data_IF_504265838612
#
_entry.id   IF_504265838612
#
_cell.length_a   1.000
_cell.length_b   1.000
_cell.length_c   1.000
_cell.angle_alpha   90.00
_cell.angle_beta   90.00
_cell.angle_gamma   90.00
#
_symmetry.space_group_name_H-M   'P 1'
#
loop_
_entity.id
_entity.type
_entity.pdbx_description
1 polymer ?
#
# COMPACT_ATOMS: atom_id res chain seq x y z
N UNK A 1 0.42 8.50 21.70
CA UNK A 1 0.37 8.67 20.39
C UNK A 1 -0.20 6.89 20.01
N UNK A 2 -1.33 6.75 19.05
CA UNK A 2 -2.07 5.71 18.81
C UNK A 2 -0.92 4.85 18.13
N UNK A 3 -1.01 3.56 18.48
CA UNK A 3 -0.02 2.46 17.85
C UNK A 3 0.27 2.71 15.74
N UNK A 4 1.31 1.93 15.71
CA UNK A 4 1.63 2.20 14.37
C UNK A 4 1.24 1.06 13.57
N UNK A 5 0.54 1.06 12.45
CA UNK A 5 0.23 0.40 11.57
C UNK A 5 1.64 0.33 10.65
N UNK A 6 1.78 -1.46 10.29
CA UNK A 6 2.34 -1.37 9.12
C UNK A 6 2.11 -2.47 7.75
N UNK A 7 2.43 -1.98 7.68
CA UNK A 7 2.11 -2.41 5.72
C UNK A 7 3.30 -2.59 5.35
N UNK A 8 2.87 -4.04 4.91
CA UNK A 8 4.15 -4.68 3.86
C UNK A 8 3.08 -4.75 2.69
N UNK A 9 4.32 -3.91 1.82
CA UNK A 9 3.58 -4.17 0.04
C UNK A 9 4.74 -4.94 -0.76
N UNK A 10 4.48 -6.56 -0.68
CA UNK A 10 5.17 -7.32 -0.59
C UNK A 10 6.04 -7.80 -2.17
N UNK A 11 4.69 -7.53 -3.16
CA UNK A 11 5.72 -7.73 -4.55
C UNK A 11 5.64 -6.78 -5.36
N UNK A 12 4.18 -5.82 -5.84
CA UNK A 12 4.35 -4.59 -6.52
C UNK A 12 4.11 -5.42 -7.95
N UNK A 13 3.76 -4.49 -8.82
CA UNK A 13 3.87 -5.10 -10.60
C UNK A 13 5.22 -4.99 -11.26
N UNK A 14 5.97 -3.58 -10.80
CA UNK A 14 7.36 -3.44 -11.83
C UNK A 14 8.39 -4.26 -10.86
N UNK A 15 9.09 -4.20 -9.67
CA UNK A 15 10.16 -4.49 -9.16
C UNK A 15 10.17 -6.03 -9.63
N UNK A 16 11.41 -6.56 -10.06
CA UNK A 16 11.45 -8.34 -10.79
C UNK A 16 12.67 -9.11 -9.79
N UNK A 17 12.49 -10.30 -9.74
CA UNK A 17 13.63 -10.95 -9.63
C UNK A 17 15.01 -10.65 -9.83
N UNK A 18 15.47 -9.76 -11.58
CA UNK A 18 16.19 -8.79 -11.45
C UNK A 18 16.84 -7.91 -10.45
N UNK A 19 15.69 -7.19 -9.89
CA UNK A 19 15.97 -6.45 -9.17
C UNK A 19 16.53 -6.85 -7.78
N UNK A 20 15.75 -8.03 -7.50
CA UNK A 20 16.06 -8.93 -5.68
C UNK A 20 15.66 -10.07 -6.23
N UNK A 21 16.72 -11.43 -5.94
CA UNK A 21 16.18 -12.40 -6.40
C UNK A 21 15.01 -12.73 -5.45
N UNK A 22 14.67 -12.39 -4.05
CA UNK A 22 13.86 -12.56 -3.20
C UNK A 22 12.31 -11.77 -3.60
N UNK A 23 12.20 -11.72 -4.58
CA UNK A 23 10.84 -10.91 -5.29
C UNK A 23 10.32 -12.01 -5.24
N UNK A 24 8.79 -12.05 -4.77
CA UNK A 24 7.93 -13.47 -4.23
C UNK A 24 7.20 -13.22 -5.86
N UNK A 25 6.54 -14.25 -6.64
CA UNK A 25 5.95 -14.59 -7.65
C UNK A 25 5.04 -15.49 -7.74
N UNK A 26 5.48 -16.87 -7.14
CA UNK A 26 4.78 -17.45 -7.13
C UNK A 26 3.49 -17.81 -5.80
N UNK A 27 2.11 -18.29 -5.66
CA UNK A 27 1.77 -18.18 -4.35
C UNK A 27 2.33 -18.44 -3.51
N UNK A 28 2.81 -19.61 -3.20
CA UNK A 28 3.97 -20.37 -2.24
C UNK A 28 5.17 -18.85 -1.83
N UNK A 29 5.92 -18.44 -2.64
CA UNK A 29 6.45 -17.41 -2.22
C UNK A 29 5.94 -16.02 -1.63
N UNK A 30 4.86 -15.97 -2.21
CA UNK A 30 4.04 -14.81 -1.91
C UNK A 30 3.51 -14.76 -0.19
N UNK A 31 3.02 -16.30 0.12
CA UNK A 31 2.67 -16.57 1.53
C UNK A 31 3.71 -16.32 2.27
N UNK A 32 5.09 -16.98 1.72
CA UNK A 32 6.05 -17.27 3.10
C UNK A 32 6.64 -15.32 2.99
N UNK A 33 6.72 -14.83 2.09
CA UNK A 33 7.10 -13.43 2.34
C UNK A 33 6.06 -12.61 3.05
N UNK A 34 4.96 -12.91 2.76
CA UNK A 34 3.99 -12.25 3.88
C UNK A 34 3.87 -12.87 5.07
N UNK A 35 4.10 -14.13 5.58
CA UNK A 35 4.42 -14.35 6.86
C UNK A 35 5.57 -14.10 7.50
N UNK A 36 6.37 -13.93 6.90
CA UNK A 36 7.92 -12.73 7.05
C UNK A 36 7.64 -11.92 7.91
N UNK A 37 7.23 -11.04 6.34
CA UNK A 37 6.35 -9.70 7.13
C UNK A 37 5.33 -9.63 8.38
N UNK A 38 4.39 -10.04 8.31
CA UNK A 38 3.46 -10.56 9.45
C UNK A 38 4.53 -10.69 10.78
N UNK A 39 5.27 -11.39 10.81
CA UNK A 39 6.24 -12.28 12.21
C UNK A 39 6.72 -10.60 12.47
N UNK A 40 7.53 -9.99 11.59
CA UNK A 40 8.47 -8.66 11.95
C UNK A 40 7.33 -7.81 12.31
N UNK A 41 6.04 -7.76 12.51
CA UNK A 41 5.53 -6.90 12.78
C UNK A 41 4.31 -6.16 12.14
N UNK A 42 4.63 -6.32 11.05
CA UNK A 42 3.16 -6.19 9.69
C UNK A 42 1.86 -6.49 9.88
N UNK A 43 0.97 -5.62 10.09
CA UNK A 43 -0.86 -6.31 10.53
C UNK A 43 -1.42 -5.70 8.85
N UNK A 44 -0.53 -5.41 7.65
CA UNK A 44 -1.94 -5.39 6.60
C UNK A 44 -0.64 -5.74 5.31
N UNK A 45 -1.02 -6.70 4.67
CA UNK A 45 -0.04 -7.05 3.83
C UNK A 45 -0.65 -6.38 2.37
N UNK A 46 0.15 -6.08 1.71
CA UNK A 46 -0.57 -4.95 0.68
C UNK A 46 -0.20 -6.04 -0.43
N UNK A 47 -0.88 -6.17 -1.68
CA UNK A 47 -0.98 -7.86 -2.19
C UNK A 47 -1.23 -7.30 -3.47
N UNK A 48 -0.44 -7.19 -4.57
CA UNK A 48 -0.15 -7.28 -6.13
C UNK A 48 0.23 -8.99 -6.04
N UNK A 49 -0.52 -9.69 -7.73
CA UNK A 49 -0.26 -10.93 -7.68
C UNK A 49 0.35 -11.04 -9.23
N UNK A 50 1.19 -11.98 -9.02
CA UNK A 50 2.07 -12.39 -10.65
C UNK A 50 1.68 -14.07 -10.78
N UNK A 51 1.68 -14.02 -12.80
CA UNK A 51 1.70 -15.24 -12.86
C UNK A 51 2.90 -15.79 -12.56
N UNK A 52 3.16 -17.50 -12.47
CA UNK A 52 4.17 -17.89 -11.91
C UNK A 52 5.75 -17.78 -12.67
N UNK A 53 5.80 -16.76 -13.85
CA UNK A 53 7.13 -16.64 -15.06
C UNK A 53 7.26 -14.99 -14.40
N UNK A 54 6.58 -14.38 -13.23
CA UNK A 54 6.35 -12.98 -13.14
C UNK A 54 6.00 -12.08 -13.79
N UNK A 55 4.61 -12.50 -15.27
CA UNK A 55 3.77 -11.36 -15.41
C UNK A 55 2.99 -11.08 -14.76
N UNK A 56 2.85 -9.12 -14.06
CA UNK A 56 2.14 -9.12 -13.17
C UNK A 56 0.30 -9.60 -13.55
N UNK A 57 -0.37 -9.34 -12.90
CA UNK A 57 -1.86 -10.11 -13.65
C UNK A 57 -2.86 -9.30 -12.47
N UNK A 58 -4.23 -8.99 -12.73
CA UNK A 58 -5.22 -8.66 -12.01
C UNK A 58 -5.98 -10.24 -11.98
N UNK A 59 -6.07 -11.53 -12.21
CA UNK A 59 -6.79 -12.40 -12.11
C UNK A 59 -7.54 -12.87 -10.67
N UNK A 60 -8.48 -12.09 -10.45
CA UNK A 60 -9.70 -12.65 -9.79
C UNK A 60 -9.15 -14.34 -8.65
N UNK A 61 -8.76 -15.50 -9.45
CA UNK A 61 -8.28 -16.39 -8.75
C UNK A 61 -7.08 -16.97 -8.44
N UNK A 62 -6.45 -15.93 -9.05
CA UNK A 62 -5.52 -15.81 -8.42
C UNK A 62 -5.04 -15.05 -7.13
N UNK A 63 -5.35 -13.93 -7.02
CA UNK A 63 -5.61 -13.05 -5.84
C UNK A 63 -6.26 -14.22 -4.36
N UNK A 64 -7.43 -15.13 -4.85
CA UNK A 64 -8.07 -15.78 -4.34
C UNK A 64 -7.20 -16.68 -3.18
N UNK A 65 -6.55 -17.38 -4.47
CA UNK A 65 -5.24 -18.67 -4.16
C UNK A 65 -4.30 -17.87 -2.91
N UNK A 66 -3.77 -16.81 -3.68
CA UNK A 66 -2.73 -15.51 -2.77
C UNK A 66 -3.14 -15.51 -0.97
N UNK A 67 -4.17 -15.13 -1.43
CA UNK A 67 -5.06 -14.52 -0.05
C UNK A 67 -5.59 -15.75 1.03
N UNK A 68 -5.90 -17.27 0.31
CA UNK A 68 -5.68 -18.24 1.01
C UNK A 68 -4.80 -18.94 1.59
N UNK A 69 -3.53 -18.78 0.74
CA UNK A 69 -2.33 -19.03 1.33
C UNK A 69 -1.92 -18.29 2.41
N UNK A 70 -1.60 -17.11 2.23
CA UNK A 70 -1.46 -16.09 3.20
C UNK A 70 -2.00 -16.31 4.28
N UNK A 71 -3.67 -16.52 4.61
CA UNK A 71 -4.58 -16.39 5.64
C UNK A 71 -4.14 -17.80 6.77
N UNK A 72 -4.03 -18.64 5.81
CA UNK A 72 -3.11 -20.57 5.95
C UNK A 72 -2.33 -20.21 7.33
N UNK A 73 -0.92 -19.47 6.96
CA UNK A 73 -0.23 -18.79 7.37
C UNK A 73 -0.13 -17.55 8.52
N UNK A 74 -0.94 -16.60 8.56
CA UNK A 74 -1.45 -15.42 9.21
C UNK A 74 -2.61 -15.07 9.14
N UNK A 75 -3.86 -15.76 10.23
CA UNK A 75 -5.10 -16.10 9.89
C UNK A 75 -5.82 -14.49 10.24
N UNK A 76 -4.86 -13.61 10.82
CA UNK A 76 -5.54 -12.46 11.52
C UNK A 76 -4.95 -11.31 10.77
N UNK A 77 -3.81 -11.49 10.23
CA UNK A 77 -3.28 -10.51 9.29
C UNK A 77 -4.47 -9.73 8.44
N UNK A 78 -4.40 -8.23 7.66
CA UNK A 78 -5.04 -7.96 6.53
C UNK A 78 -4.58 -7.97 5.42
N UNK A 79 -5.79 -8.67 4.41
CA UNK A 79 -5.08 -8.74 3.12
C UNK A 79 -5.87 -7.43 2.25
N UNK A 80 -4.75 -6.87 1.58
CA UNK A 80 -5.38 -5.54 0.86
C UNK A 80 -4.83 -5.80 -0.74
N UNK A 81 -5.94 -6.14 -1.53
CA UNK A 81 -5.60 -6.14 -2.69
C UNK A 81 -5.50 -4.95 -3.43
N UNK A 82 -4.47 -4.75 -4.29
CA UNK A 82 -3.82 -3.55 -4.74
C UNK A 82 -5.00 -3.39 -6.08
N UNK A 83 -5.48 -2.21 -6.23
CA UNK A 83 -6.75 -2.16 -7.64
C UNK A 83 -5.31 -1.49 -8.82
N UNK A 84 -4.48 -1.33 -8.78
CA UNK A 84 -3.59 -0.60 -9.27
C UNK A 84 -3.27 -1.35 -10.87
N UNK A 85 -2.75 -2.36 -10.45
CA UNK A 85 -2.44 -3.42 -11.25
C UNK A 85 -1.06 -2.97 -12.28
N UNK A 86 -0.88 -3.19 -12.87
CA UNK A 86 0.09 -2.75 -13.82
C UNK A 86 -0.56 -1.62 -14.91
N UNK A 87 0.33 -0.71 -15.35
CA UNK A 87 0.21 0.26 -16.20
C UNK A 87 -0.21 -0.11 -17.48
N UNK A 88 -1.62 0.38 -18.27
CA UNK A 88 -2.15 -0.33 -19.63
C UNK A 88 -3.20 -1.34 -18.99
N UNK A 89 -3.86 -1.67 -17.73
CA UNK A 89 -4.65 -2.58 -17.42
C UNK A 89 -5.72 -2.10 -17.56
N UNK A 90 -6.67 -2.17 -17.61
CA UNK A 90 -8.88 -1.99 -17.61
C UNK A 90 -9.10 -1.85 -16.23
N UNK A 91 -9.88 -1.10 -16.31
CA UNK A 91 -10.52 -0.62 -15.07
C UNK A 91 -11.40 -1.94 -14.91
N UNK A 92 -12.34 -3.12 -15.44
CA UNK A 92 -12.33 -3.96 -15.35
C UNK A 92 -11.72 -5.03 -14.75
N UNK A 93 -9.90 -5.17 -15.35
CA UNK A 93 -9.40 -6.01 -14.93
C UNK A 93 -8.54 -5.38 -13.68
N UNK A 94 -8.55 -4.37 -13.43
CA UNK A 94 -8.29 -3.90 -11.79
C UNK A 94 -9.20 -3.72 -10.84
N UNK A 95 -10.27 -3.98 -10.92
CA UNK A 95 -11.56 -4.40 -10.36
C UNK A 95 -11.81 -5.94 -9.70
N UNK A 96 -11.22 -6.74 -10.36
CA UNK A 96 -11.44 -8.00 -10.13
C UNK A 96 -11.23 -8.43 -8.48
N UNK A 97 -9.83 -8.20 -8.20
CA UNK A 97 -9.80 -8.83 -6.46
C UNK A 97 -10.88 -7.96 -5.53
N UNK A 98 -11.56 -6.90 -5.88
CA UNK A 98 -12.64 -6.22 -5.11
C UNK A 98 -13.56 -7.01 -5.16
N UNK A 99 -14.01 -7.64 -5.96
CA UNK A 99 -15.23 -9.05 -6.43
C UNK A 99 -14.99 -10.05 -4.77
N UNK A 100 -13.65 -10.68 -4.37
CA UNK A 100 -13.41 -10.98 -3.35
C UNK A 100 -13.48 -10.43 -1.94
N UNK A 101 -14.38 -8.98 -1.90
CA UNK A 101 -14.87 -8.32 -0.82
C UNK A 101 -14.01 -8.85 0.63
N UNK A 102 -12.23 -7.90 -0.03
CA UNK A 102 -11.43 -8.16 1.01
C UNK A 102 -12.16 -6.76 1.86
N UNK A 103 -11.79 -6.48 3.27
CA UNK A 103 -11.90 -5.94 4.64
C UNK A 103 -11.34 -4.31 3.71
N UNK A 104 -10.22 -4.17 3.10
CA UNK A 104 -9.59 -3.04 2.66
C UNK A 104 -9.14 -3.60 1.41
N UNK A 105 -9.40 -2.09 0.07
CA UNK A 105 -8.29 -2.23 -1.56
C UNK A 105 -7.73 -1.13 -1.22
N UNK A 106 -6.63 -1.06 -2.02
CA UNK A 106 -6.37 0.80 -2.73
C UNK A 106 -6.79 0.92 -3.97
N UNK A 107 -7.02 2.59 -3.77
CA UNK A 107 -7.63 3.19 -4.27
C UNK A 107 -7.10 4.58 -4.93
N UNK A 108 -6.76 4.63 -6.39
CA UNK A 108 -5.62 5.45 -6.71
C UNK A 108 -6.34 6.72 -7.24
N UNK A 109 -6.16 7.88 -7.03
CA UNK A 109 -6.80 9.03 -6.80
C UNK A 109 -6.53 10.13 -7.73
N UNK A 110 -5.74 9.19 -8.73
CA UNK A 110 -5.22 10.62 -9.85
C UNK A 110 -4.06 10.16 -10.55
N UNK A 111 -4.49 10.48 -12.01
CA UNK A 111 -3.26 9.95 -13.07
C UNK A 111 -1.60 10.81 -12.76
N UNK A 112 -0.94 9.82 -13.16
CA UNK A 112 0.61 10.69 -12.99
C UNK A 112 1.09 10.42 -13.93
N UNK A 113 2.52 10.60 -13.85
CA UNK A 113 3.35 10.13 -15.53
C UNK A 113 4.31 9.32 -13.86
N UNK A 114 4.43 7.78 -14.60
CA UNK A 114 4.85 6.91 -14.13
C UNK A 114 6.22 5.93 -14.52
N UNK A 115 7.18 5.73 -13.88
CA UNK A 115 7.82 5.00 -14.74
C UNK A 115 9.07 5.59 -15.58
N UNK A 116 8.82 6.67 -15.95
CA UNK A 116 9.15 7.42 -17.38
C UNK A 116 8.87 8.04 -17.97
N UNK A 117 8.26 7.34 -19.31
CA UNK A 117 7.37 7.73 -20.70
C UNK A 117 6.20 6.95 -20.35
N UNK A 118 5.96 6.23 -19.21
CA UNK A 118 4.44 5.74 -18.95
C UNK A 118 3.75 6.81 -18.35
N UNK A 119 2.19 6.62 -18.60
CA UNK A 119 1.17 7.24 -17.79
C UNK A 119 -0.03 6.02 -16.95
N UNK A 120 0.25 6.23 -15.36
CA UNK A 120 -0.54 5.34 -15.15
C UNK A 120 -2.28 6.27 -14.71
N UNK A 121 -2.97 5.74 -15.32
CA UNK A 121 -4.01 6.61 -15.75
C UNK A 121 -5.17 6.16 -14.57
N UNK A 122 -6.10 7.23 -13.87
CA UNK A 122 -6.91 7.18 -12.76
C UNK A 122 -8.13 8.32 -13.53
N UNK A 123 -8.65 8.41 -14.11
CA UNK A 123 -9.66 9.75 -14.18
C UNK A 123 -10.78 9.69 -13.57
N UNK A 124 -11.24 11.52 -13.11
CA UNK A 124 -11.88 11.11 -11.91
C UNK A 124 -13.13 10.12 -12.17
N UNK A 125 -13.62 9.84 -13.23
CA UNK A 125 -14.50 8.42 -13.32
C UNK A 125 -13.99 7.55 -13.68
N UNK A 126 -12.95 6.99 -13.31
CA UNK A 126 -12.22 6.12 -13.17
C UNK A 126 -12.10 5.60 -11.58
N UNK A 127 -12.05 6.78 -10.72
CA UNK A 127 -12.21 6.45 -9.13
C UNK A 127 -13.60 6.87 -8.90
N UNK A 128 -14.19 6.84 -9.88
CA UNK A 128 -15.71 6.67 -8.97
C UNK A 128 -16.21 5.49 -9.01
N UNK A 129 -16.16 4.77 -10.42
CA UNK A 129 -16.20 3.35 -10.56
C UNK A 129 -15.48 2.65 -9.75
N UNK A 130 -14.58 3.01 -9.27
CA UNK A 130 -13.83 1.78 -8.00
C UNK A 130 -14.52 2.16 -6.89
N UNK A 131 -15.04 3.55 -6.30
CA UNK A 131 -15.35 4.09 -4.74
C UNK A 131 -16.86 3.41 -5.06
N UNK A 132 -18.20 3.88 -6.11
CA UNK A 132 -18.89 2.77 -5.79
C UNK A 132 -18.87 1.50 -5.90
N UNK A 133 -18.07 0.61 -6.74
CA UNK A 133 -17.59 -0.79 -6.36
C UNK A 133 -17.64 -1.22 -5.01
N UNK A 134 -16.53 -0.17 -4.00
CA UNK A 134 -16.02 -0.44 -2.52
C UNK A 134 -17.13 -0.51 -2.10
N UNK A 135 -18.13 0.49 -2.10
CA UNK A 135 -19.21 0.87 -1.23
C UNK A 135 -20.22 -0.02 -1.54
N UNK A 136 -20.53 -0.48 -2.73
CA UNK A 136 -21.42 -1.31 -3.15
C UNK A 136 -20.70 -2.67 -2.09
N UNK A 137 -20.33 -3.20 -2.11
CA UNK A 137 -19.33 -4.48 -1.54
C UNK A 137 -19.19 -4.35 -0.31
N UNK A 138 -18.44 -3.09 0.76
CA UNK A 138 -18.40 -2.99 1.84
C UNK A 138 -17.16 -3.12 2.09
N UNK A 139 -16.13 -2.71 0.48
CA UNK A 139 -14.80 -2.50 0.69
C UNK A 139 -14.20 -1.38 1.16
N UNK A 140 -13.28 -1.29 2.28
CA UNK A 140 -12.91 0.20 2.59
C UNK A 140 -11.69 0.24 1.41
N UNK A 141 -11.31 1.87 0.98
CA UNK A 141 -10.61 2.24 0.37
C UNK A 141 -9.24 3.03 0.91
N UNK A 142 -8.08 2.37 0.77
CA UNK A 142 -7.10 3.09 1.09
C UNK A 142 -6.77 3.89 -0.15
N UNK A 143 -6.79 5.21 0.09
CA UNK A 143 -6.66 6.10 -0.96
C UNK A 143 -5.31 6.91 -1.36
N UNK A 144 -4.59 5.92 -2.16
CA UNK A 144 -3.56 6.42 -3.04
C UNK A 144 -3.37 7.46 -3.44
N UNK A 145 -2.46 8.77 -3.00
CA UNK A 145 -2.52 9.93 -3.82
C UNK A 145 -0.40 9.65 -3.82
N UNK A 146 -0.01 10.45 -4.88
CA UNK A 146 1.31 10.68 -5.32
C UNK A 146 1.31 12.69 -5.43
N UNK A 147 0.38 13.12 -5.39
CA UNK A 147 0.30 14.78 -5.35
C UNK A 147 -1.18 15.34 -4.57
N UNK A 148 -0.65 16.39 -4.00
CA UNK A 148 -1.60 17.25 -2.94
C UNK A 148 -2.86 17.72 -3.75
N UNK A 149 -2.63 17.21 -5.45
CA UNK A 149 -4.69 17.94 -6.44
C UNK A 149 -5.25 16.43 -6.03
N UNK A 150 -4.47 15.02 -5.77
CA UNK A 150 -5.09 13.76 -5.84
C UNK A 150 -5.96 13.87 -4.43
N UNK A 151 -5.67 14.21 -3.33
CA UNK A 151 -6.46 14.84 -2.00
C UNK A 151 -7.52 15.79 -2.54
N UNK A 152 -7.43 16.49 -3.19
CA UNK A 152 -8.23 17.41 -3.27
C UNK A 152 -9.15 16.91 -4.11
N UNK A 153 -9.08 15.55 -5.20
CA UNK A 153 -9.81 14.92 -6.09
C UNK A 153 -10.60 13.87 -4.80
N UNK A 154 -10.13 13.36 -3.74
CA UNK A 154 -10.70 12.15 -3.28
C UNK A 154 -11.71 13.28 -2.48
N UNK A 155 -11.19 14.51 -1.83
CA UNK A 155 -12.23 15.41 -0.95
C UNK A 155 -13.12 15.55 -1.77
N UNK A 156 -13.21 16.26 -3.00
CA UNK A 156 -14.43 15.92 -3.71
C UNK A 156 -15.36 15.15 -3.99
N UNK A 157 -14.65 13.78 -4.25
CA UNK A 157 -15.34 12.61 -4.67
C UNK A 157 -16.69 11.85 -3.27
N UNK A 158 -15.29 12.46 -2.03
CA UNK A 158 -15.95 11.83 -0.67
C UNK A 158 -17.61 12.85 -0.53
N UNK A 159 -17.13 14.37 -0.64
CA UNK A 159 -18.26 15.12 -0.76
C UNK A 159 -19.62 14.79 -1.94
N UNK A 160 -19.28 14.18 -2.93
CA UNK A 160 -20.11 13.56 -4.15
C UNK A 160 -20.39 12.14 -3.11
N UNK A 161 -20.39 11.50 -2.41
CA UNK A 161 -20.39 10.16 -1.82
C UNK A 161 -20.03 8.98 -2.21
N UNK A 162 -19.24 9.43 -3.61
CA UNK A 162 -17.68 8.06 -4.15
C UNK A 162 -16.91 7.30 -3.05
N UNK A 163 -16.80 8.39 -1.87
CA UNK A 163 -16.00 7.60 -0.91
C UNK A 163 -16.27 7.89 0.30
N UNK A 164 -16.07 6.91 1.08
CA UNK A 164 -17.10 7.00 2.51
C UNK A 164 -15.81 7.77 3.68
N UNK A 165 -16.08 8.38 4.44
CA UNK A 165 -15.34 8.66 5.60
C UNK A 165 -15.73 7.52 7.23
N UNK A 166 -14.45 7.26 7.65
CA UNK A 166 -13.40 8.18 7.47
C UNK A 166 -12.58 7.87 7.16
N UNK A 167 -11.69 9.09 6.31
CA UNK A 167 -10.93 8.32 5.26
C UNK A 167 -9.41 8.37 5.19
N UNK A 168 -9.00 6.97 4.97
CA UNK A 168 -7.57 7.05 4.92
C UNK A 168 -6.71 6.86 3.92
N UNK A 169 -5.37 7.92 3.84
CA UNK A 169 -4.97 8.03 2.65
C UNK A 169 -3.30 7.10 2.51
N UNK A 170 -2.80 7.13 1.90
CA UNK A 170 -1.65 6.49 1.63
C UNK A 170 -0.30 7.51 0.51
N UNK A 171 0.35 7.93 1.40
CA UNK A 171 0.81 8.84 0.36
C UNK A 171 2.55 8.74 0.08
N UNK A 172 2.29 7.87 -1.46
CA UNK A 172 3.43 7.24 -2.38
C UNK A 172 4.15 8.50 -2.28
N UNK A 173 5.35 8.62 -2.08
CA UNK A 173 6.17 9.85 -2.16
C UNK A 173 7.59 9.36 -2.67
N UNK A 174 7.95 10.21 -3.88
CA UNK A 174 9.29 10.18 -4.60
C UNK A 174 9.39 9.35 -5.97
N UNK A 175 7.89 9.09 -6.17
CA UNK A 175 7.39 8.44 -7.54
C UNK A 175 8.05 9.60 -8.92
N UNK A 176 8.72 9.03 -9.75
CA UNK A 176 8.93 10.25 -10.88
C UNK A 176 7.63 10.40 -11.04
N UNK A 177 6.79 11.87 -11.24
CA UNK A 177 6.02 12.38 -11.51
C UNK A 177 4.49 12.63 -10.55
N UNK A 178 5.23 12.34 -9.48
CA UNK A 178 4.42 12.70 -8.59
C UNK A 178 5.05 13.37 -7.17
N UNK A 179 4.97 13.80 -6.25
CA UNK A 179 5.38 14.54 -5.26
C UNK A 179 6.86 14.09 -4.73
N UNK A 180 7.93 15.11 -4.33
CA UNK A 180 9.41 14.31 -3.87
C UNK A 180 8.96 13.65 -2.60
N UNK A 181 9.93 13.13 -2.16
CA UNK A 181 9.94 12.20 -0.85
C UNK A 181 10.59 12.91 0.00
N UNK A 182 10.42 14.10 0.63
CA UNK A 182 10.92 15.34 1.54
C UNK A 182 10.41 15.49 2.80
N UNK A 183 10.78 15.67 3.89
CA UNK A 183 9.86 16.42 5.15
C UNK A 183 9.12 17.43 4.62
N UNK A 184 9.55 18.36 4.27
CA UNK A 184 9.02 19.74 3.92
C UNK A 184 7.26 19.18 2.98
N UNK A 185 7.67 18.26 2.04
CA UNK A 185 6.41 17.74 1.24
C UNK A 185 5.07 16.64 2.36
N UNK A 186 5.76 16.02 2.77
CA UNK A 186 5.39 15.48 3.65
C UNK A 186 4.11 16.18 4.62
N UNK A 187 4.94 17.02 5.55
CA UNK A 187 4.01 18.04 6.10
C UNK A 187 3.11 18.64 5.29
N UNK A 188 3.01 18.82 4.28
CA UNK A 188 2.25 19.85 3.28
C UNK A 188 1.15 18.50 2.94
N UNK A 189 1.41 17.38 2.36
CA UNK A 189 0.32 16.10 2.24
C UNK A 189 -0.37 15.84 3.69
N UNK A 190 0.06 15.85 4.69
CA UNK A 190 -0.71 15.91 5.89
C UNK A 190 -1.44 16.94 6.25
N UNK A 191 -0.50 18.67 6.45
CA UNK A 191 -1.14 19.34 6.31
C UNK A 191 -3.08 19.65 5.14
N UNK A 192 -2.85 18.61 4.45
CA UNK A 192 -3.81 19.04 3.55
C UNK A 192 -4.87 17.52 3.34
N UNK A 193 -4.92 16.98 4.37
CA UNK A 193 -6.35 15.92 4.51
C UNK A 193 -7.00 16.46 5.62
N UNK A 194 -7.94 15.62 5.32
CA UNK A 194 -9.64 16.23 6.45
C UNK A 194 -9.29 15.92 7.63
N UNK A 195 -9.57 16.73 8.74
CA UNK A 195 -9.91 16.09 9.97
C UNK A 195 -10.20 14.94 10.17
N UNK A 196 -9.79 14.31 11.25
CA UNK A 196 -10.11 12.96 11.75
C UNK A 196 -9.80 11.67 10.52
N UNK A 197 -9.57 12.54 9.49
CA UNK A 197 -8.52 11.03 8.37
C UNK A 197 -7.25 10.58 9.22
N UNK A 198 -6.63 9.14 8.55
CA UNK A 198 -5.15 8.76 8.91
C UNK A 198 -4.66 8.69 7.24
N UNK A 199 -3.43 8.61 8.04
CA UNK A 199 -2.50 8.27 7.07
C UNK A 199 -1.32 7.14 6.87
N UNK A 200 -1.13 6.64 5.81
CA UNK A 200 0.27 5.93 5.80
C UNK A 200 0.81 6.45 4.91
N UNK A 201 2.22 5.93 5.15
CA UNK A 201 3.67 7.00 4.13
C UNK A 201 4.33 6.25 3.61
N UNK A 202 4.43 6.03 2.26
CA UNK A 202 5.58 5.07 1.15
C UNK A 202 6.28 6.04 0.79
N UNK A 203 7.24 5.78 1.11
CA UNK A 203 8.67 5.94 0.74
C UNK A 203 9.37 5.30 -0.79
N UNK A 204 9.78 5.82 -1.61
CA UNK A 204 10.19 5.53 -2.54
C UNK A 204 11.56 5.13 -3.05
N UNK A 205 12.05 3.82 -3.30
CA UNK A 205 13.40 3.56 -3.00
C UNK A 205 14.28 4.23 -1.81
N UNK A 206 15.61 4.89 -2.40
CA UNK A 206 16.22 5.48 -0.96
C UNK A 206 15.96 5.83 0.10
N UNK A 207 14.08 6.25 -0.28
CA UNK A 207 13.57 7.36 0.84
C UNK A 207 12.67 6.50 1.93
N UNK A 208 12.79 5.05 1.72
CA UNK A 208 11.46 4.57 2.27
C UNK A 208 11.69 4.42 4.05
N UNK A 209 12.72 4.42 4.50
CA UNK A 209 13.02 4.61 6.52
C UNK A 209 12.82 6.09 6.05
N UNK A 210 13.96 7.02 5.79
CA UNK A 210 13.06 8.39 6.38
C UNK A 210 11.72 8.73 6.19
N UNK A 211 11.13 8.56 4.84
CA UNK A 211 9.92 8.65 5.11
C UNK A 211 9.27 8.11 6.17
N UNK A 212 9.40 6.61 6.73
CA UNK A 212 9.06 5.75 7.33
C UNK A 212 9.08 6.36 9.40
N UNK A 213 10.88 7.01 9.24
CA UNK A 213 10.66 7.63 10.35
C UNK A 213 9.48 9.14 10.76
N UNK A 214 9.81 9.84 9.33
CA UNK A 214 8.96 10.91 9.75
C UNK A 214 7.52 10.96 9.79
N UNK A 215 6.78 9.54 9.05
CA UNK A 215 5.34 9.21 9.40
C UNK A 215 5.39 8.63 10.64
N UNK A 216 6.20 8.32 11.67
CA UNK A 216 5.81 8.14 12.79
C UNK A 216 6.23 8.70 13.86
N UNK A 217 7.05 10.00 13.55
CA UNK A 217 6.82 11.23 14.59
C UNK A 217 6.23 11.87 14.20
N UNK A 218 4.96 11.97 13.62
CA UNK A 218 4.37 12.85 12.73
C UNK A 218 2.97 11.99 13.05
N UNK A 219 3.15 10.83 13.73
CA UNK A 219 1.46 10.05 14.11
C UNK A 219 0.71 9.39 13.16
N UNK A 220 1.63 9.33 11.90
CA UNK A 220 0.88 8.39 10.33
C UNK A 220 1.49 7.12 11.07
N UNK A 221 1.18 6.54 9.81
CA UNK A 221 1.02 4.75 9.45
C UNK A 221 2.77 4.88 8.52
N UNK A 222 3.04 3.18 8.28
CA UNK A 222 4.09 3.11 7.40
C UNK A 222 3.77 1.85 6.66
N UNK A 223 4.22 2.03 5.65
CA UNK A 223 4.03 1.15 4.36
C UNK A 223 5.68 1.15 3.69
N UNK A 224 5.77 -0.45 3.68
CA UNK A 224 7.99 -1.02 3.34
C UNK A 224 7.33 -1.98 2.62
N UNK A 225 8.23 -2.43 1.52
CA UNK A 225 8.38 -3.52 1.38
C UNK A 225 9.10 -3.66 -0.18
N UNK A 226 9.54 -4.98 -0.78
CA UNK A 226 10.17 -5.24 -1.86
C UNK A 226 9.02 -4.29 -3.39
N UNK A 227 7.90 -4.14 -3.19
CA UNK A 227 7.42 -2.98 -4.27
C UNK A 227 7.93 -2.14 -4.22
N UNK A 228 8.20 -1.46 -3.00
CA UNK A 228 8.75 0.36 -2.74
C UNK A 228 10.16 0.23 -2.80
N UNK A 229 10.74 -0.74 -2.17
CA UNK A 229 12.46 -0.95 -2.05
C UNK A 229 12.85 -1.97 -1.97
N UNK A 230 14.03 -2.35 -2.73
CA UNK A 230 14.48 -3.75 -2.58
C UNK A 230 16.24 -3.62 -1.75
N UNK A 231 16.15 -2.58 -0.56
CA UNK A 231 17.42 -2.21 0.00
C UNK A 231 17.53 -2.05 1.40
N UNK A 232 17.90 -3.06 2.05
CA UNK A 232 17.98 -3.35 3.53
C UNK A 232 18.83 -1.55 3.91
N UNK A 233 19.90 -0.87 3.14
CA UNK A 233 20.52 -0.24 2.93
C UNK A 233 21.63 0.48 1.60
N UNK A 234 22.27 1.32 1.91
CA UNK A 234 22.60 2.19 0.52
C UNK A 234 23.81 0.40 0.08
N UNK A 235 23.40 0.01 -0.98
CA UNK A 235 24.08 -0.89 -2.52
C UNK A 235 23.55 -2.50 -1.66
N UNK A 236 23.13 -2.45 -0.22
CA UNK A 236 22.66 -3.79 0.44
C UNK A 236 21.63 -4.46 0.38
N UNK A 237 21.24 -5.46 -0.30
CA UNK A 237 19.96 -6.07 -0.76
C UNK A 237 19.02 -6.82 0.32
N UNK A 238 17.93 -6.01 0.92
CA UNK A 238 17.45 -6.89 1.89
C UNK A 238 16.89 -8.65 1.29
N UNK A 239 17.22 -9.35 2.20
CA UNK A 239 17.16 -10.44 2.23
C UNK A 239 15.54 -11.06 2.45
N UNK A 240 14.23 -10.22 2.99
CA UNK A 240 13.03 -10.70 2.78
C UNK A 240 12.09 -9.15 3.20
N UNK A 241 10.98 -9.22 2.67
CA UNK A 241 10.39 -7.44 3.01
C UNK A 241 10.10 -8.13 4.75
N UNK A 242 9.94 -9.09 5.31
CA UNK A 242 10.32 -9.11 7.18
C UNK A 242 11.70 -7.91 7.47
N UNK A 243 12.63 -8.71 6.91
CA UNK A 243 13.87 -7.47 7.20
C UNK A 243 13.85 -6.17 7.04
N UNK A 244 12.77 -5.48 6.04
CA UNK A 244 12.62 -4.18 5.78
C UNK A 244 11.27 -3.69 7.09
N UNK A 245 10.70 -4.76 7.12
CA UNK A 245 9.58 -4.10 8.54
C UNK A 245 10.90 -4.66 9.63
N UNK A 246 11.30 -5.12 10.45
CA UNK A 246 11.89 -5.19 11.58
C UNK A 246 12.74 -3.67 11.54
N UNK A 247 13.20 -3.81 10.41
CA UNK A 247 14.20 -2.24 10.46
C UNK A 247 13.26 -0.89 10.92
N UNK A 248 11.76 -1.14 10.72
CA UNK A 248 10.66 -0.04 10.73
C UNK A 248 10.30 -0.18 12.59
N UNK A 249 10.10 -1.66 12.72
CA UNK A 249 9.95 -1.74 14.43
C UNK A 249 10.72 -1.29 14.86
N UNK A 250 12.29 -1.20 15.30
CA UNK A 250 13.30 -0.96 15.69
C UNK A 250 13.58 0.56 15.78
N UNK A 251 12.67 1.45 14.14
CA UNK A 251 12.64 2.89 14.33
C UNK A 251 11.57 3.38 15.69
N UNK A 252 10.34 2.51 15.12
CA UNK A 252 9.18 3.26 16.28
C UNK A 252 9.87 2.80 17.71
N UNK A 253 10.46 1.71 17.82
CA UNK A 253 10.43 1.64 19.18
C UNK A 253 11.48 2.54 19.58
N UNK A 254 12.67 3.02 19.22
CA UNK A 254 13.42 3.65 19.18
C UNK A 254 12.60 5.37 19.99
N UNK A 255 11.82 5.55 18.95
CA UNK A 255 10.85 6.88 19.41
C UNK A 255 9.96 6.42 19.90
N UNK A 256 9.69 5.32 20.73
CA UNK A 256 8.81 5.03 22.01
C UNK A 256 7.13 4.69 21.23
N UNK A 257 6.96 4.44 20.47
CA UNK A 257 5.84 4.27 19.22
C UNK A 257 5.81 2.58 19.30
N UNK A 258 4.28 1.99 20.23
CA UNK A 258 4.04 0.68 19.75
C UNK A 258 3.59 0.25 18.30
N UNK A 259 3.79 -1.07 18.23
CA UNK A 259 3.08 -1.41 17.24
C UNK A 259 1.98 -1.91 17.03
N UNK A 260 0.84 -2.08 16.42
CA UNK A 260 -0.75 -2.67 16.43
C UNK A 260 -0.90 -3.11 16.00
N UNK A 261 -1.17 -4.65 16.36
CA UNK A 261 -1.40 -6.18 16.28
C UNK A 261 -2.74 -5.63 14.54
N UNK A 262 -3.45 -6.85 14.16
CA UNK A 262 -3.87 -6.54 13.34
C UNK A 262 -5.42 -6.34 13.93
N UNK A 263 -5.98 -6.26 15.36
CA UNK A 263 -7.10 -6.53 15.80
C UNK A 263 -7.10 -4.81 15.83
N UNK A 264 -5.92 -4.47 16.51
CA UNK A 264 -5.77 -2.86 16.30
C UNK A 264 -5.84 -2.22 15.10
N UNK A 265 -4.99 -2.41 14.52
CA UNK A 265 -4.87 -1.95 12.83
C UNK A 265 -6.75 -2.22 12.71
N UNK A 266 -7.64 -3.09 13.02
CA UNK A 266 -9.03 -3.02 12.00
C UNK A 266 -9.91 -1.54 13.05
N UNK A 267 -9.73 -1.82 14.45
CA UNK A 267 -9.74 -0.23 15.24
C UNK A 267 -9.57 0.84 14.94
N UNK A 268 -8.48 1.33 14.30
CA UNK A 268 -8.04 2.17 14.23
C UNK A 268 -8.64 2.80 12.68
N UNK A 269 -8.30 1.64 11.75
CA UNK A 269 -8.81 1.99 10.44
C UNK A 269 -10.31 1.61 10.38
N UNK A 270 -11.13 1.39 11.11
CA UNK A 270 -12.52 1.38 11.07
C UNK A 270 -12.90 0.42 9.95
N UNK A 271 -12.67 -0.86 9.79
CA UNK A 271 -12.54 -2.01 9.47
C UNK A 271 -13.65 -3.02 9.53
#
# INVERSE_FOLDING_TARGET
MEKLIITAAICGAEVTKEHNQNVPYTVLEIAIEAEKAYRAGACIIHLHVRKDDGTPTQDKERFKACNEAIKNRCPDVIVQPSTGGAVGMSNAERLQPVDLKPEMATLDAGTCNFGGDDVFVNTENTIKEFGEKMIELGVKPEIEVFDKGMIDMAIRLQKKGFIKTPMHFNFVMGVNGGISATPRDLVFMEGSIPPGSTFTVSGIGRSEFQMAALAIVMGGHVRVGFEDNVYIEKGVLAKSNGELVEKVVRIARELGREIATPAEARQILGL
#
